data_IF_702634284600
#
_entry.id   IF_702634284600
#
_cell.length_a   1.000
_cell.length_b   1.000
_cell.length_c   1.000
_cell.angle_alpha   90.00
_cell.angle_beta   90.00
_cell.angle_gamma   90.00
#
_symmetry.space_group_name_H-M   'P 1'
#
loop_
_entity.id
_entity.type
_entity.pdbx_description
1 polymer ?
#
# COMPACT_ATOMS: atom_id res chain seq x y z
N UNK A 1 16.85 6.41 18.97
CA UNK A 1 17.20 5.03 18.42
C UNK A 1 17.52 3.84 18.99
N UNK A 2 17.05 3.13 18.91
CA UNK A 2 17.86 1.56 19.64
C UNK A 2 18.82 0.91 18.85
N UNK A 3 19.75 0.70 19.73
CA UNK A 3 20.74 0.09 18.73
C UNK A 3 20.32 -1.77 18.70
N UNK A 4 21.06 -2.21 17.90
CA UNK A 4 20.76 -3.92 17.49
C UNK A 4 21.58 -4.60 17.67
N UNK A 5 22.69 -4.26 18.32
CA UNK A 5 23.76 -4.77 18.28
C UNK A 5 24.65 -5.60 16.94
N UNK A 6 23.70 -5.50 16.04
CA UNK A 6 24.21 -6.22 14.75
C UNK A 6 25.66 -5.14 14.14
N UNK A 7 26.74 -5.76 13.94
CA UNK A 7 27.49 -5.42 13.69
C UNK A 7 28.25 -5.64 12.14
N UNK A 8 28.28 -5.05 10.98
CA UNK A 8 28.25 -5.37 9.41
C UNK A 8 29.56 -5.07 8.84
N UNK A 9 30.34 -4.84 8.05
CA UNK A 9 31.68 -4.73 7.14
C UNK A 9 30.75 -3.96 6.30
N UNK A 10 31.47 -3.00 5.34
CA UNK A 10 31.13 -2.77 4.15
C UNK A 10 32.38 -3.52 3.58
N UNK A 11 31.73 -4.30 2.06
CA UNK A 11 32.22 -4.98 1.00
C UNK A 11 33.59 -3.93 0.42
N UNK A 12 34.02 -4.44 -0.78
CA UNK A 12 34.93 -3.61 -1.63
C UNK A 12 34.03 -3.00 -2.59
N UNK A 13 32.95 -3.43 -3.16
CA UNK A 13 32.05 -2.33 -3.66
C UNK A 13 30.98 -1.54 -2.65
N UNK A 14 31.53 -1.22 -1.76
CA UNK A 14 30.46 -0.28 -0.88
C UNK A 14 29.28 -0.48 -0.63
N UNK A 15 28.88 -1.90 -0.60
CA UNK A 15 27.83 -2.80 -0.03
C UNK A 15 27.69 -2.92 1.32
N UNK A 16 26.62 -2.67 2.12
CA UNK A 16 26.63 -3.62 3.70
C UNK A 16 25.00 -4.31 3.59
N UNK A 17 25.24 -5.49 3.70
CA UNK A 17 24.37 -6.45 4.55
C UNK A 17 23.23 -6.23 5.57
N UNK A 18 22.01 -5.70 4.82
CA UNK A 18 21.35 -5.96 6.03
C UNK A 18 20.74 -7.70 6.86
N UNK A 19 20.78 -7.60 7.69
CA UNK A 19 20.82 -8.76 8.71
C UNK A 19 19.15 -9.38 8.26
N UNK A 20 19.35 -10.49 8.28
CA UNK A 20 17.46 -11.18 7.67
C UNK A 20 16.06 -10.60 9.05
N UNK A 21 16.81 -10.77 10.36
CA UNK A 21 16.15 -10.51 11.45
C UNK A 21 15.91 -8.43 11.22
N UNK A 22 16.22 -8.09 11.19
CA UNK A 22 16.27 -6.68 10.85
C UNK A 22 15.34 -6.62 9.19
N UNK A 23 15.46 -6.86 8.22
CA UNK A 23 14.84 -7.35 7.43
C UNK A 23 12.86 -7.34 7.86
N UNK A 24 13.13 -8.67 8.08
CA UNK A 24 12.10 -8.96 9.20
C UNK A 24 11.53 -8.29 9.54
N UNK A 25 12.01 -7.65 10.78
CA UNK A 25 11.62 -6.92 11.71
C UNK A 25 10.47 -5.74 11.19
N UNK A 26 11.38 -4.94 9.77
CA UNK A 26 11.29 -3.61 9.59
C UNK A 26 10.39 -3.89 7.85
N UNK A 27 10.17 -4.97 8.02
CA UNK A 27 9.28 -5.76 6.78
C UNK A 27 9.99 -5.21 5.61
N UNK A 28 10.95 -5.32 5.42
CA UNK A 28 12.15 -4.76 4.20
C UNK A 28 11.89 -6.31 3.43
N UNK A 29 11.44 -5.97 1.73
CA UNK A 29 11.69 -6.88 1.17
C UNK A 29 12.75 -6.95 0.05
N UNK A 30 12.97 -8.43 -0.37
CA UNK A 30 14.21 -8.43 -1.54
C UNK A 30 13.17 -7.42 -2.86
N UNK A 31 13.99 -6.24 -3.16
CA UNK A 31 13.92 -5.43 -4.06
C UNK A 31 13.22 -4.31 -3.32
N UNK A 32 12.94 -4.51 -2.36
CA UNK A 32 11.98 -2.90 -2.03
C UNK A 32 13.03 -1.62 -2.09
N UNK A 33 12.98 -0.88 -2.63
CA UNK A 33 13.93 0.51 -2.42
C UNK A 33 13.60 0.95 -1.03
N UNK A 34 14.90 1.64 -1.01
CA UNK A 34 15.41 2.29 0.37
C UNK A 34 16.07 3.35 0.03
N UNK A 35 15.82 4.51 0.76
CA UNK A 35 16.30 5.73 0.47
C UNK A 35 16.97 6.25 1.58
N UNK A 36 18.60 6.31 1.25
CA UNK A 36 19.21 6.63 1.99
C UNK A 36 19.67 8.18 2.85
N UNK A 37 19.65 8.16 3.87
CA UNK A 37 19.82 9.55 5.00
C UNK A 37 21.61 9.65 5.20
N UNK A 38 22.03 10.72 5.58
CA UNK A 38 23.29 10.89 6.58
C UNK A 38 22.70 12.09 7.42
N UNK A 39 23.33 11.81 8.50
CA UNK A 39 23.23 13.05 9.30
C UNK A 39 24.62 13.62 9.70
N UNK A 40 24.73 14.88 10.31
CA UNK A 40 26.34 15.20 10.33
C UNK A 40 26.54 14.53 11.87
N UNK A 41 26.61 13.79 12.23
CA UNK A 41 27.00 13.06 13.28
C UNK A 41 27.61 11.76 12.89
N UNK A 42 27.48 11.76 11.59
CA UNK A 42 28.18 10.24 10.69
C UNK A 42 27.08 8.83 10.84
N UNK A 43 25.71 9.07 10.90
CA UNK A 43 25.05 8.05 10.69
C UNK A 43 24.68 7.94 9.66
N UNK A 44 24.13 6.37 8.87
CA UNK A 44 23.75 6.63 7.67
C UNK A 44 22.36 5.61 7.78
N UNK A 45 21.64 6.37 7.59
CA UNK A 45 19.90 6.08 7.98
C UNK A 45 19.05 5.39 6.80
N UNK A 46 18.80 4.04 6.22
CA UNK A 46 18.08 3.48 5.16
C UNK A 46 16.79 3.84 6.04
N UNK A 47 15.78 4.42 4.87
CA UNK A 47 14.29 4.17 4.96
C UNK A 47 13.79 3.46 3.77
N UNK A 48 12.87 2.82 4.16
CA UNK A 48 11.63 2.22 2.94
C UNK A 48 10.86 3.59 2.22
N UNK A 49 11.53 3.51 1.26
CA UNK A 49 10.85 4.52 -0.12
C UNK A 49 9.74 3.87 -0.51
N UNK A 50 9.01 4.99 -0.50
CA UNK A 50 7.32 5.23 -0.88
C UNK A 50 6.78 5.38 -1.87
N UNK A 51 6.96 5.59 -3.42
CA UNK A 51 6.83 6.56 -4.17
C UNK A 51 5.24 6.85 -4.64
N UNK A 52 4.06 5.72 -4.28
CA UNK A 52 2.82 6.34 -3.68
C UNK A 52 2.58 7.58 -2.77
N UNK A 53 3.66 6.96 -1.59
CA UNK A 53 3.46 8.11 -0.59
C UNK A 53 3.98 9.63 -0.81
N UNK A 54 4.99 9.72 -2.00
CA UNK A 54 5.28 11.29 -2.28
C UNK A 54 3.90 11.65 -2.66
N UNK A 55 3.11 11.14 -3.46
CA UNK A 55 1.77 11.61 -3.90
C UNK A 55 0.69 11.20 -3.36
N UNK A 56 0.68 11.60 -1.84
CA UNK A 56 -0.29 11.53 -0.82
C UNK A 56 -1.43 12.96 -1.37
N UNK A 57 -1.30 14.08 -1.82
CA UNK A 57 -2.05 14.97 -2.15
C UNK A 57 -3.04 14.62 -2.78
N UNK A 58 -2.01 13.97 -4.56
CA UNK A 58 -3.09 13.56 -5.57
C UNK A 58 -3.50 12.34 -5.01
N UNK A 59 -3.07 10.66 -4.62
CA UNK A 59 -3.66 10.25 -4.07
C UNK A 59 -5.22 10.47 -2.93
N UNK A 60 -5.02 11.46 -2.18
CA UNK A 60 -5.70 12.11 -1.11
C UNK A 60 -7.23 12.59 -2.33
N UNK A 61 -6.77 13.15 -3.21
CA UNK A 61 -7.73 14.29 -3.99
C UNK A 61 -8.36 13.11 -5.12
N UNK A 62 -7.71 11.61 -5.43
CA UNK A 62 -8.47 10.55 -6.15
C UNK A 62 -9.43 9.81 -4.78
N UNK A 63 -8.75 9.49 -3.90
CA UNK A 63 -9.70 8.79 -2.73
C UNK A 63 -11.34 9.40 -2.73
N UNK A 64 -11.12 10.84 -2.43
CA UNK A 64 -12.19 11.59 -2.44
C UNK A 64 -13.24 11.49 -3.16
N UNK A 65 -12.82 11.83 -4.60
CA UNK A 65 -13.47 11.67 -5.90
C UNK A 65 -13.93 10.51 -6.00
N UNK A 66 -13.69 9.01 -5.80
CA UNK A 66 -14.15 8.06 -5.79
C UNK A 66 -15.21 7.67 -4.64
N UNK A 67 -14.61 7.73 -3.80
CA UNK A 67 -15.71 7.89 -2.30
C UNK A 67 -17.13 8.81 -3.07
N UNK A 68 -17.09 9.78 -3.09
CA UNK A 68 -18.05 10.78 -3.31
C UNK A 68 -18.79 10.20 -4.44
N UNK A 69 -18.12 9.87 -5.85
CA UNK A 69 -19.02 9.56 -6.95
C UNK A 69 -19.65 7.86 -6.71
N UNK A 70 -18.78 6.76 -5.46
CA UNK A 70 -19.66 6.17 -5.33
C UNK A 70 -20.67 5.61 -3.84
N UNK A 71 -20.35 6.43 -3.40
CA UNK A 71 -21.27 6.57 -1.60
C UNK A 71 -20.14 5.73 -1.18
N UNK A 72 -18.79 5.20 -1.09
CA UNK A 72 -18.19 3.73 -0.88
C UNK A 72 -17.48 4.60 -0.13
N UNK A 73 -16.63 4.13 0.82
CA UNK A 73 -15.28 3.88 1.30
C UNK A 73 -14.00 3.49 0.24
N UNK A 74 -13.69 4.69 -0.02
CA UNK A 74 -11.88 4.73 -0.96
C UNK A 74 -11.05 4.99 -0.22
N UNK A 75 -9.75 4.07 -0.46
CA UNK A 75 -8.57 4.02 -0.18
C UNK A 75 -7.39 3.99 -0.80
N UNK A 76 -6.44 4.49 -0.90
CA UNK A 76 -4.89 3.99 -1.36
C UNK A 76 -4.32 3.84 -0.24
N UNK A 77 -3.16 2.39 -0.28
CA UNK A 77 -2.17 1.75 0.63
C UNK A 77 -1.29 1.75 -0.64
N UNK A 78 0.24 1.93 0.58
CA UNK A 78 1.50 1.30 -0.29
C UNK A 78 1.72 0.07 0.40
N UNK A 79 2.65 -0.87 0.14
CA UNK A 79 2.93 -2.17 0.56
C UNK A 79 3.18 -2.34 1.89
N UNK A 80 3.04 -1.39 2.97
CA UNK A 80 2.99 -1.63 4.20
C UNK A 80 1.58 -0.77 5.23
N UNK A 81 1.27 -0.04 4.59
CA UNK A 81 0.08 1.17 5.49
C UNK A 81 -0.89 1.78 4.21
N UNK A 82 -2.04 1.77 4.85
CA UNK A 82 -2.99 2.63 4.30
C UNK A 82 -2.41 4.21 4.73
N UNK A 83 -2.15 5.04 3.48
CA UNK A 83 -1.99 6.09 3.21
C UNK A 83 -2.89 7.01 2.93
N UNK A 84 -3.98 6.96 2.68
CA UNK A 84 -5.36 7.82 1.99
C UNK A 84 -6.63 7.31 1.75
N UNK A 85 -7.52 7.85 3.29
CA UNK A 85 -8.87 6.96 3.13
C UNK A 85 -9.69 7.92 2.99
N UNK A 86 -10.90 8.12 2.02
CA UNK A 86 -12.06 8.82 1.56
C UNK A 86 -13.38 8.49 2.36
N UNK A 87 -14.22 8.94 2.83
CA UNK A 87 -15.68 8.68 3.19
C UNK A 87 -15.77 7.89 4.82
N UNK A 88 -16.85 6.95 5.14
CA UNK A 88 -16.54 6.40 6.61
C UNK A 88 -15.46 5.97 6.88
N UNK A 89 -15.53 5.76 8.44
CA UNK A 89 -14.29 5.05 8.55
C UNK A 89 -12.69 5.59 8.83
N UNK A 90 -12.74 7.12 8.02
CA UNK A 90 -11.58 7.36 7.73
C UNK A 90 -10.46 7.28 8.87
N UNK A 91 -10.80 7.52 10.18
CA UNK A 91 -9.72 7.33 11.25
C UNK A 91 -9.82 6.13 11.73
N UNK A 92 -10.37 5.08 11.51
CA UNK A 92 -10.20 3.58 12.20
C UNK A 92 -9.15 2.88 11.23
N UNK A 93 -9.51 3.87 9.65
CA UNK A 93 -8.20 2.90 8.53
C UNK A 93 -6.88 3.90 8.65
N UNK A 94 -6.85 4.79 8.90
CA UNK A 94 -5.66 6.04 8.43
C UNK A 94 -4.55 5.51 8.69
N UNK A 95 -3.49 5.38 7.97
CA UNK A 95 -1.62 5.01 8.79
C UNK A 95 -1.85 3.66 9.24
N UNK A 96 -3.02 2.93 9.30
CA UNK A 96 -2.78 0.97 9.70
C UNK A 96 -1.84 0.59 8.79
N UNK A 97 -1.32 -0.92 9.33
CA UNK A 97 -0.87 -1.50 8.36
C UNK A 97 -1.83 -2.43 7.78
N UNK A 98 -1.38 -2.34 6.28
CA UNK A 98 -2.59 -3.46 5.69
C UNK A 98 -2.21 -4.95 6.25
N UNK A 99 -3.03 -5.82 5.66
CA UNK A 99 -3.80 -7.03 6.23
C UNK A 99 -2.48 -7.93 4.74
N UNK A 100 -2.32 -9.13 5.86
CA UNK A 100 -1.43 -10.36 4.72
C UNK A 100 -2.29 -10.77 3.75
N UNK A 101 -4.06 -10.66 3.25
CA UNK A 101 -4.20 -11.07 2.31
C UNK A 101 -4.57 -9.74 1.65
N UNK A 102 -4.85 -8.36 1.60
CA UNK A 102 -5.01 -7.55 0.87
C UNK A 102 -3.15 -7.38 0.12
N UNK A 103 -1.51 -7.45 1.03
CA UNK A 103 -0.48 -7.78 -0.09
C UNK A 103 -0.61 -9.08 -0.68
N UNK A 104 -1.37 -9.88 -0.53
CA UNK A 104 -0.97 -11.17 -1.14
C UNK A 104 -2.24 -10.79 -2.41
N UNK A 105 -3.28 -9.99 -2.51
CA UNK A 105 -3.70 -9.44 -3.47
C UNK A 105 -3.07 -8.93 -4.51
N UNK A 106 -2.40 -7.49 -3.85
CA UNK A 106 -1.44 -7.16 -5.01
C UNK A 106 0.07 -7.29 -5.23
N UNK A 107 0.53 -8.50 -4.73
CA UNK A 107 1.36 -9.38 -5.10
C UNK A 107 0.59 -10.60 -6.48
N UNK A 108 -0.16 -10.37 -6.32
CA UNK A 108 -0.74 -11.17 -7.46
C UNK A 108 -1.78 -10.37 -8.74
N UNK A 109 -1.06 -8.77 -8.79
CA UNK A 109 -1.11 -7.98 -10.01
C UNK A 109 -2.34 -7.90 -11.19
N UNK A 110 -3.67 -8.41 -10.14
CA UNK A 110 -4.52 -8.74 -10.61
C UNK A 110 -6.36 -7.80 -10.31
N UNK A 111 -6.20 -7.20 -11.28
CA UNK A 111 -7.93 -6.39 -10.52
C UNK A 111 -8.81 -7.76 -9.86
N UNK A 112 -8.90 -7.33 -8.43
CA UNK A 112 -9.41 -7.73 -7.78
C UNK A 112 -11.16 -7.29 -7.45
N UNK A 113 -11.84 -8.52 -7.44
CA UNK A 113 -13.76 -8.15 -7.52
C UNK A 113 -14.26 -9.24 -6.34
N UNK A 114 -14.74 -8.83 -5.22
CA UNK A 114 -15.61 -9.16 -4.32
C UNK A 114 -16.22 -10.69 -5.36
N UNK A 115 -16.58 -11.92 -4.55
CA UNK A 115 -17.15 -12.86 -4.87
C UNK A 115 -18.44 -12.78 -4.73
N UNK A 116 -18.67 -11.92 -3.45
CA UNK A 116 -20.22 -12.17 -2.40
C UNK A 116 -20.43 -12.74 -1.55
N UNK A 117 -18.97 -13.67 -0.94
CA UNK A 117 -18.95 -14.77 -0.08
C UNK A 117 -18.21 -14.04 1.54
N UNK A 118 -19.15 -13.91 2.66
CA UNK A 118 -18.59 -13.64 3.68
C UNK A 118 -17.33 -13.82 3.96
N UNK A 119 -17.10 -15.23 3.91
CA UNK A 119 -15.92 -16.14 4.96
C UNK A 119 -14.93 -15.56 3.96
N UNK A 120 -14.71 -15.44 2.34
CA UNK A 120 -13.69 -15.25 1.52
C UNK A 120 -13.48 -13.77 1.30
N UNK A 121 -13.88 -12.93 2.44
CA UNK A 121 -14.04 -11.51 2.48
C UNK A 121 -12.48 -11.16 2.42
N UNK A 122 -11.81 -10.16 1.70
CA UNK A 122 -10.39 -9.76 2.07
C UNK A 122 -10.59 -7.60 3.31
N UNK A 123 -10.16 -8.12 4.11
CA UNK A 123 -10.02 -6.89 5.22
C UNK A 123 -9.10 -6.13 4.27
N UNK A 124 -9.14 -4.58 4.73
CA UNK A 124 -7.97 -4.13 4.16
C UNK A 124 -6.61 -4.24 5.61
N UNK A 125 -6.50 -3.81 6.83
CA UNK A 125 -6.23 -4.18 7.83
C UNK A 125 -6.87 -5.02 8.82
N UNK A 126 -6.11 -5.94 9.92
CA UNK A 126 -6.75 -6.31 10.78
C UNK A 126 -7.54 -5.78 11.67
N UNK A 127 -8.81 -6.43 11.90
CA UNK A 127 -10.49 -6.08 12.73
C UNK A 127 -10.89 -4.90 11.78
N UNK A 128 -10.23 -4.98 10.44
CA UNK A 128 -11.46 -3.57 10.15
C UNK A 128 -13.44 -4.10 9.66
N UNK A 129 -13.73 -2.92 10.02
CA UNK A 129 -15.52 -3.56 9.67
C UNK A 129 -15.58 -3.67 8.56
N UNK A 130 -14.91 -3.51 7.25
CA UNK A 130 -15.23 -2.98 6.78
C UNK A 130 -14.31 -3.83 5.34
N UNK A 131 -14.79 -4.30 4.20
CA UNK A 131 -14.18 -5.88 3.13
C UNK A 131 -13.99 -4.88 1.99
N UNK A 132 -13.29 -5.21 1.64
CA UNK A 132 -12.42 -4.52 0.51
C UNK A 132 -13.72 -5.08 -0.89
N UNK A 133 -14.34 -4.21 -1.57
CA UNK A 133 -15.27 -4.63 -2.41
C UNK A 133 -14.85 -4.60 -3.87
N UNK A 134 -13.81 -4.13 -4.18
CA UNK A 134 -13.10 -4.18 -5.61
C UNK A 134 -11.59 -3.83 -5.24
N UNK A 135 -10.48 -3.87 -6.21
CA UNK A 135 -8.82 -3.55 -5.93
C UNK A 135 -8.26 -3.35 -7.61
N UNK A 136 -7.35 -2.81 -7.56
CA UNK A 136 -6.34 -2.53 -8.52
C UNK A 136 -5.09 -1.95 -8.31
N UNK A 137 -4.28 -2.94 -7.58
CA UNK A 137 -2.69 -2.77 -7.67
C UNK A 137 -2.36 -1.60 -8.71
N UNK A 138 -1.52 -0.32 -7.87
CA UNK A 138 -0.86 0.35 -8.67
C UNK A 138 0.33 0.11 -9.18
N UNK A 139 1.07 -0.51 -10.06
CA UNK A 139 1.97 -0.85 -10.77
C UNK A 139 2.95 0.36 -11.68
N UNK A 140 3.81 0.75 -11.04
CA UNK A 140 4.50 1.62 -12.07
C UNK A 140 6.03 0.93 -12.39
N UNK A 141 6.76 1.59 -13.17
CA UNK A 141 7.88 0.54 -13.89
C UNK A 141 7.97 -0.91 -13.82
N UNK A 142 6.73 -1.18 -13.94
CA UNK A 142 7.17 -2.93 -14.04
C UNK A 142 7.34 -3.16 -12.03
N UNK A 143 7.28 -2.69 -10.97
CA UNK A 143 7.17 -2.80 -9.84
C UNK A 143 5.65 -2.50 -8.88
N UNK A 144 5.01 -3.28 -8.20
CA UNK A 144 3.74 -3.15 -7.32
C UNK A 144 4.12 -1.99 -6.53
N UNK A 145 3.50 -0.52 -6.12
CA UNK A 145 4.25 -0.18 -5.23
C UNK A 145 2.84 0.06 -4.19
N UNK A 146 1.57 -0.01 -4.88
CA UNK A 146 0.78 0.21 -3.90
C UNK A 146 -0.78 -0.55 -4.67
N UNK A 147 -1.69 0.17 -4.08
CA UNK A 147 -3.16 -0.78 -4.29
C UNK A 147 -4.30 0.61 -4.06
N UNK A 148 -5.56 1.06 -5.20
CA UNK A 148 -6.52 1.59 -5.29
C UNK A 148 -7.59 0.39 -4.68
N UNK A 149 -8.44 0.67 -3.52
CA UNK A 149 -9.47 0.17 -3.07
C UNK A 149 -11.13 0.52 -2.93
N UNK A 150 -12.16 0.29 -3.19
CA UNK A 150 -13.25 0.69 -2.66
C UNK A 150 -13.47 -0.75 -1.31
N UNK A 151 -14.49 0.25 -0.44
CA UNK A 151 -14.50 -0.85 0.64
C UNK A 151 -16.31 -0.69 0.65
N UNK A 152 -16.77 -1.67 1.27
CA UNK A 152 -17.98 -1.90 1.86
C UNK A 152 -18.39 -2.30 3.15
N UNK A 153 -19.43 -2.01 4.11
CA UNK A 153 -19.69 -2.80 4.84
C UNK A 153 -20.51 -4.08 4.47
N UNK A 154 -21.05 -4.11 3.52
CA UNK A 154 -21.67 -6.17 3.13
C UNK A 154 -20.43 -6.60 2.74
N UNK A 155 -19.96 -7.55 3.13
CA UNK A 155 -19.09 -8.43 2.75
C UNK A 155 -19.69 -9.50 2.04
N UNK A 156 -21.25 -9.21 1.59
CA UNK A 156 -21.75 -10.11 0.74
C UNK A 156 -21.74 -9.39 -0.79
N UNK A 157 -21.52 -7.85 -0.99
CA UNK A 157 -21.66 -7.18 -1.25
C UNK A 157 -20.75 -7.57 -3.20
N UNK A 158 -20.90 -7.53 -4.26
CA UNK A 158 -20.10 -7.35 -5.59
C UNK A 158 -20.28 -6.44 -6.08
N UNK A 159 -19.17 -5.84 -6.86
CA UNK A 159 -18.71 -4.70 -7.39
C UNK A 159 -19.68 -4.56 -8.65
N UNK A 160 -20.03 -3.19 -9.55
CA UNK A 160 -20.39 -3.52 -10.49
C UNK A 160 -19.34 -3.34 -11.65
N UNK A 161 -19.75 -2.74 -12.89
CA UNK A 161 -18.09 -2.75 -13.92
C UNK A 161 -17.97 -1.26 -13.93
N UNK A 162 -18.56 -0.20 -13.30
CA UNK A 162 -18.16 0.80 -12.89
C UNK A 162 -17.39 1.18 -11.78
N UNK A 163 -17.53 0.71 -10.76
CA UNK A 163 -16.69 0.59 -9.47
C UNK A 163 -15.47 -0.22 -10.17
N UNK A 164 -15.19 -1.45 -10.93
CA UNK A 164 -14.40 -2.06 -11.61
C UNK A 164 -13.52 -1.09 -12.28
N UNK A 165 -14.43 -0.55 -13.11
CA UNK A 165 -12.83 0.21 -13.95
C UNK A 165 -12.62 1.65 -13.64
N UNK A 166 -13.75 2.01 -12.56
CA UNK A 166 -13.17 3.27 -12.04
C UNK A 166 -11.91 3.23 -10.96
N UNK A 167 -11.75 2.25 -9.87
CA UNK A 167 -10.77 1.90 -9.42
C UNK A 167 -9.46 1.19 -10.15
N UNK A 168 -9.16 0.67 -11.45
CA UNK A 168 -8.72 0.10 -12.57
C UNK A 168 -7.95 1.94 -13.13
N UNK A 169 -8.36 3.01 -13.40
CA UNK A 169 -8.22 3.67 -13.94
C UNK A 169 -7.68 4.63 -12.87
N UNK A 170 -8.28 4.49 -11.40
CA UNK A 170 -7.14 5.49 -10.55
C UNK A 170 -6.01 4.85 -10.55
N UNK A 171 -5.91 3.39 -10.43
CA UNK A 171 -4.09 2.81 -10.15
C UNK A 171 -3.34 2.84 -11.60
N UNK A 172 -4.13 3.17 -12.87
CA UNK A 172 -3.00 3.58 -13.34
C UNK A 172 -2.89 4.40 -14.13
N UNK A 173 -3.75 5.64 -13.50
CA UNK A 173 -3.55 6.97 -13.19
C UNK A 173 -2.29 7.37 -12.36
N UNK A 174 -2.30 7.06 -10.93
CA UNK A 174 -1.62 7.16 -10.11
C UNK A 174 -0.01 6.26 -10.36
N UNK A 175 -0.23 5.29 -10.84
CA UNK A 175 1.09 4.70 -11.66
C UNK A 175 1.84 5.67 -12.56
N UNK A 176 1.01 6.18 -13.73
CA UNK A 176 1.62 7.20 -14.38
C UNK A 176 2.54 8.19 -13.96
N UNK A 177 1.81 8.83 -12.96
CA UNK A 177 2.29 10.01 -12.30
C UNK A 177 3.47 9.61 -11.46
N UNK A 178 3.97 8.47 -11.13
CA UNK A 178 5.27 7.91 -10.72
C UNK A 178 6.21 7.59 -11.57
N UNK A 179 5.92 7.92 -12.87
CA UNK A 179 7.20 7.16 -14.17
C UNK A 179 7.05 8.71 -14.61
N UNK A 180 6.44 10.00 -14.49
CA UNK A 180 6.60 11.42 -15.08
C UNK A 180 7.90 11.90 -13.75
#
# INVERSE_FOLDING_TARGET
MKATGIVRRIDELGRVVIPKEIRRTQRIRRGDPLENFTTGDGEVIFKKYSPIGEMNAVAAQYTEVLSKSFALTALVADRDRILTVSGSGRRDLADRSISQPLEKLMDGRRLYQSEGIAEKCILPCEGSPRAVLCAAPIIAAGDVTGVVALLTEDRTATPDAAQLKAVNVAAAFLARQMEE
#
